data_IF_157296327667
#
_entry.id   IF_157296327667
#
_cell.length_a   1.000
_cell.length_b   1.000
_cell.length_c   1.000
_cell.angle_alpha   90.00
_cell.angle_beta   90.00
_cell.angle_gamma   90.00
#
_symmetry.space_group_name_H-M   'P 1'
#
loop_
_entity.id
_entity.type
_entity.pdbx_description
1 polymer ?
#
# COMPACT_ATOMS: atom_id res chain seq x y z
N UNK A 1 -25.55 40.56 39.88
CA UNK A 1 -26.22 40.96 38.17
C UNK A 1 -24.92 40.37 36.98
N UNK A 2 -24.18 41.62 37.33
CA UNK A 2 -22.44 41.32 36.67
C UNK A 2 -22.06 39.84 36.20
N UNK A 3 -21.83 39.30 37.30
CA UNK A 3 -21.25 37.84 37.05
C UNK A 3 -22.08 36.95 36.41
N UNK A 4 -23.25 37.21 36.61
CA UNK A 4 -24.08 36.00 35.50
C UNK A 4 -24.26 36.46 34.07
N UNK A 5 -23.78 37.83 33.78
CA UNK A 5 -23.70 38.12 32.60
C UNK A 5 -22.47 37.43 32.08
N UNK A 6 -21.26 37.67 33.11
CA UNK A 6 -20.00 37.00 32.75
C UNK A 6 -19.77 35.84 32.42
N UNK A 7 -20.40 34.64 33.38
CA UNK A 7 -20.42 33.33 33.02
C UNK A 7 -20.80 32.95 31.57
N UNK A 8 -22.04 33.68 31.12
CA UNK A 8 -23.10 33.47 30.22
C UNK A 8 -22.01 33.84 29.05
N UNK A 9 -21.29 34.92 28.86
CA UNK A 9 -20.14 35.07 27.54
C UNK A 9 -18.85 33.94 27.67
N UNK A 10 -18.85 33.56 28.69
CA UNK A 10 -18.03 32.32 28.99
C UNK A 10 -18.60 31.20 28.24
N UNK A 11 -20.19 31.06 28.78
CA UNK A 11 -20.09 29.89 28.35
C UNK A 11 -20.65 30.10 26.76
N UNK A 12 -21.13 31.29 26.08
CA UNK A 12 -21.29 31.04 24.88
C UNK A 12 -19.76 31.13 23.55
N UNK A 13 -18.90 31.98 24.64
CA UNK A 13 -17.39 31.37 24.06
C UNK A 13 -17.39 29.84 23.48
N UNK A 14 -17.39 29.44 24.38
CA UNK A 14 -16.61 28.34 24.61
C UNK A 14 -17.92 27.51 23.49
N UNK A 15 -19.24 27.57 23.73
CA UNK A 15 -20.07 27.00 22.69
C UNK A 15 -19.47 27.22 20.97
N UNK A 16 -19.28 28.43 20.64
CA UNK A 16 -18.85 29.25 19.60
C UNK A 16 -17.20 28.59 19.45
N UNK A 17 -16.19 28.48 20.52
CA UNK A 17 -15.14 27.61 19.84
C UNK A 17 -15.32 26.24 19.79
N UNK A 18 -15.96 25.62 20.22
CA UNK A 18 -16.51 23.97 19.98
C UNK A 18 -17.04 23.86 18.59
N UNK A 19 -17.87 24.73 18.55
CA UNK A 19 -18.60 24.97 17.15
C UNK A 19 -17.63 25.05 15.75
N UNK A 20 -16.67 25.69 16.18
CA UNK A 20 -15.14 26.17 14.99
C UNK A 20 -14.84 24.83 14.87
N UNK A 21 -14.37 24.46 15.86
CA UNK A 21 -13.75 23.17 16.12
C UNK A 21 -14.16 21.79 15.04
N UNK A 22 -15.36 21.75 15.54
CA UNK A 22 -16.05 21.10 14.92
C UNK A 22 -16.82 21.28 13.05
N UNK A 23 -16.99 22.48 12.92
CA UNK A 23 -16.60 22.93 11.63
C UNK A 23 -15.03 22.50 10.92
N UNK A 24 -13.69 22.92 11.74
CA UNK A 24 -12.51 22.71 10.87
C UNK A 24 -12.47 21.42 10.75
N UNK A 25 -13.14 20.13 11.83
CA UNK A 25 -12.63 18.57 11.72
C UNK A 25 -13.85 18.58 10.47
N UNK A 26 -14.53 19.00 9.97
CA UNK A 26 -15.24 18.33 9.14
C UNK A 26 -15.56 18.72 7.80
N UNK A 27 -14.56 19.91 7.92
CA UNK A 27 -14.19 20.41 6.99
C UNK A 27 -13.46 20.10 6.10
N UNK A 28 -12.28 19.38 6.69
CA UNK A 28 -11.06 18.92 6.97
C UNK A 28 -10.80 18.14 5.38
N UNK A 29 -10.50 18.69 4.17
CA UNK A 29 -10.35 17.82 3.10
C UNK A 29 -9.31 16.44 3.36
N UNK A 30 -9.66 15.50 3.26
CA UNK A 30 -9.02 14.55 3.26
C UNK A 30 -8.06 14.15 2.22
N UNK A 31 -6.55 13.89 2.15
CA UNK A 31 -5.54 13.60 1.20
C UNK A 31 -6.20 12.64 0.33
N UNK A 32 -6.40 12.73 -1.10
CA UNK A 32 -6.98 11.77 -2.75
C UNK A 32 -6.03 10.84 -2.20
N UNK A 33 -5.15 10.72 -1.97
CA UNK A 33 -4.36 9.18 -2.05
C UNK A 33 -3.95 8.67 -1.04
N UNK A 34 -4.38 8.17 -0.18
CA UNK A 34 -4.19 7.18 0.77
C UNK A 34 -3.61 6.10 0.33
N UNK A 35 -2.29 5.31 1.00
CA UNK A 35 -1.84 4.41 1.42
C UNK A 35 -2.66 3.28 1.59
N UNK A 36 -3.39 2.41 1.04
CA UNK A 36 -4.05 1.08 1.50
C UNK A 36 -3.19 -0.13 2.23
N UNK A 37 -2.58 0.10 1.79
CA UNK A 37 -0.92 -1.06 2.18
C UNK A 37 -0.01 0.09 2.74
N UNK A 38 0.79 -0.70 3.91
CA UNK A 38 2.05 -0.19 4.22
C UNK A 38 3.36 -1.15 3.59
N UNK A 39 4.50 -0.29 3.60
CA UNK A 39 5.63 -0.78 3.44
C UNK A 39 5.79 -2.77 3.78
N UNK A 40 5.60 -3.12 5.22
CA UNK A 40 5.25 -4.33 5.71
C UNK A 40 4.68 -5.24 4.85
N UNK A 41 3.72 -4.91 4.84
CA UNK A 41 2.17 -5.76 4.31
C UNK A 41 2.53 -6.08 2.61
N UNK A 42 2.85 -4.99 2.43
CA UNK A 42 3.67 -4.85 0.70
C UNK A 42 4.25 -5.62 0.61
N UNK A 43 5.88 -5.75 1.39
CA UNK A 43 6.94 -6.44 0.71
C UNK A 43 6.27 -7.90 1.19
N UNK A 44 6.03 -8.61 2.24
CA UNK A 44 5.39 -9.52 2.39
C UNK A 44 4.38 -10.09 0.99
N UNK A 45 3.31 -9.15 0.69
CA UNK A 45 2.72 -9.32 -0.54
C UNK A 45 3.53 -10.43 -1.43
N UNK A 46 4.62 -9.11 -2.05
CA UNK A 46 5.21 -9.43 -3.07
C UNK A 46 6.53 -10.41 -2.30
N UNK A 47 6.80 -10.51 -1.79
CA UNK A 47 7.60 -12.22 -1.29
C UNK A 47 7.24 -13.34 -1.54
N UNK A 48 5.86 -12.96 -2.01
CA UNK A 48 4.80 -14.66 -1.79
C UNK A 48 4.34 -14.66 -2.88
N UNK A 49 4.07 -13.99 -4.00
CA UNK A 49 3.61 -13.69 -5.19
C UNK A 49 4.37 -13.79 -6.52
N UNK A 50 4.16 -14.36 -7.14
CA UNK A 50 4.95 -13.71 -8.79
C UNK A 50 4.04 -12.63 -9.08
N UNK A 51 4.73 -11.72 -9.33
CA UNK A 51 4.53 -10.45 -9.77
C UNK A 51 5.16 -10.21 -11.30
N UNK A 52 5.99 -11.11 -12.00
CA UNK A 52 6.39 -10.64 -13.03
C UNK A 52 5.36 -11.57 -14.46
N UNK A 53 5.28 -10.34 -14.97
CA UNK A 53 4.95 -11.67 -16.52
C UNK A 53 5.47 -11.53 -17.85
N UNK A 54 5.42 -12.19 -18.73
CA UNK A 54 6.50 -12.60 -19.71
C UNK A 54 5.50 -12.10 -21.35
N UNK A 55 6.31 -12.06 -22.19
CA UNK A 55 5.85 -11.28 -23.26
C UNK A 55 4.65 -12.36 -24.03
N UNK A 56 4.83 -13.40 -23.77
CA UNK A 56 3.67 -14.39 -23.68
C UNK A 56 2.55 -14.84 -22.66
N UNK A 57 2.31 -14.61 -22.28
CA UNK A 57 1.36 -14.20 -21.21
C UNK A 57 0.25 -12.75 -21.26
N UNK A 58 0.90 -12.07 -22.20
CA UNK A 58 0.37 -11.05 -22.74
C UNK A 58 -0.99 -11.04 -23.34
N UNK A 59 -1.04 -11.86 -24.25
CA UNK A 59 -1.96 -12.55 -24.88
C UNK A 59 -3.08 -12.54 -24.29
N UNK A 60 -3.52 -12.77 -23.08
CA UNK A 60 -4.69 -13.39 -21.69
C UNK A 60 -5.82 -12.14 -22.18
N UNK A 61 -7.08 -12.75 -22.40
CA UNK A 61 -7.82 -11.62 -22.37
C UNK A 61 -8.16 -11.08 -21.41
N UNK A 62 -8.10 -12.09 -20.38
CA UNK A 62 -7.75 -11.19 -18.80
C UNK A 62 -7.14 -9.93 -18.28
N UNK A 63 -6.77 -9.65 -18.91
CA UNK A 63 -5.02 -8.89 -19.00
C UNK A 63 -5.18 -7.66 -19.89
N UNK A 64 -4.86 -6.60 -18.95
CA UNK A 64 -5.28 -5.25 -19.43
C UNK A 64 -3.61 -4.35 -19.38
N UNK A 65 -3.11 -4.43 -20.40
CA UNK A 65 -1.57 -3.54 -20.90
C UNK A 65 -1.77 -2.04 -21.03
N UNK A 66 -1.08 -1.94 -20.02
CA UNK A 66 -0.36 -0.25 -19.56
C UNK A 66 0.70 -0.26 -19.75
N UNK A 67 1.24 1.03 -20.79
CA UNK A 67 2.47 1.42 -20.83
C UNK A 67 2.46 2.96 -20.20
N UNK A 68 3.54 2.95 -19.37
CA UNK A 68 4.33 4.17 -18.73
C UNK A 68 4.52 4.73 -19.04
N UNK A 69 4.92 4.98 -20.15
CA UNK A 69 6.20 6.09 -20.89
C UNK A 69 5.07 7.02 -21.42
N UNK A 70 6.17 7.96 -21.88
CA UNK A 70 5.41 9.04 -22.34
C UNK A 70 4.49 9.05 -24.02
N UNK A 71 3.56 9.70 -23.74
CA UNK A 71 2.66 9.77 -24.77
C UNK A 71 3.41 9.84 -26.36
N UNK A 72 4.70 10.59 -26.38
CA UNK A 72 5.60 10.49 -27.63
C UNK A 72 5.82 9.05 -27.86
N UNK A 73 6.26 8.54 -26.91
CA UNK A 73 7.06 7.16 -27.01
C UNK A 73 6.26 6.15 -27.19
N UNK A 74 4.73 6.19 -26.52
CA UNK A 74 3.57 5.53 -27.11
C UNK A 74 3.05 5.27 -28.58
N UNK A 75 3.17 6.65 -29.26
CA UNK A 75 2.41 7.05 -30.23
C UNK A 75 3.86 6.36 -31.35
N UNK A 76 4.98 6.51 -31.57
CA UNK A 76 6.25 5.86 -31.75
C UNK A 76 6.13 4.23 -31.54
N UNK A 77 5.31 3.57 -31.01
CA UNK A 77 5.10 2.43 -31.43
C UNK A 77 5.07 1.87 -29.23
N UNK A 78 4.01 0.94 -29.68
CA UNK A 78 3.68 0.09 -28.19
C UNK A 78 2.97 -1.20 -28.74
N UNK A 79 2.59 -1.78 -27.58
CA UNK A 79 2.05 -2.83 -27.86
C UNK A 79 0.86 -3.31 -27.94
N UNK A 80 0.39 -4.24 -28.80
CA UNK A 80 -1.28 -4.44 -29.09
C UNK A 80 -1.90 -4.00 -28.11
N UNK A 81 -3.24 -3.08 -28.03
CA UNK A 81 -4.19 -3.20 -27.25
C UNK A 81 -3.54 -2.49 -26.12
N UNK A 82 -2.69 -1.91 -25.58
CA UNK A 82 -2.28 -0.95 -24.71
C UNK A 82 -3.16 0.44 -24.57
N UNK A 83 -3.17 0.78 -23.35
CA UNK A 83 -3.51 1.65 -22.64
C UNK A 83 -2.28 2.70 -22.51
N UNK A 84 -2.06 3.75 -22.78
CA UNK A 84 -0.92 4.95 -22.17
C UNK A 84 -1.52 5.30 -21.32
N UNK A 85 -0.77 5.22 -19.70
CA UNK A 85 -0.79 6.26 -18.91
C UNK A 85 0.40 6.84 -18.27
N UNK A 86 1.06 7.84 -18.73
CA UNK A 86 2.28 8.11 -18.76
C UNK A 86 2.76 8.26 -17.37
N UNK A 87 3.64 7.91 -16.31
CA UNK A 87 4.05 7.76 -14.78
C UNK A 87 3.89 9.04 -14.16
N UNK A 88 4.03 9.89 -14.78
CA UNK A 88 3.90 11.26 -13.53
C UNK A 88 2.51 11.69 -13.19
N UNK A 89 1.23 11.08 -14.84
CA UNK A 89 -0.02 11.65 -14.78
C UNK A 89 -1.17 10.16 -14.10
N UNK A 90 -0.01 9.22 -13.75
CA UNK A 90 -0.91 8.11 -13.01
C UNK A 90 -1.82 8.48 -12.00
N UNK A 91 -1.55 9.37 -10.94
CA UNK A 91 -2.19 9.29 -9.77
C UNK A 91 -3.46 10.30 -10.05
N UNK A 92 -3.60 11.04 -11.48
CA UNK A 92 -4.53 11.46 -11.80
C UNK A 92 -5.95 11.00 -11.44
N UNK A 93 -7.01 11.50 -11.03
CA UNK A 93 -8.60 10.68 -10.82
C UNK A 93 -8.73 9.91 -11.94
N UNK A 94 -8.82 10.45 -13.44
CA UNK A 94 -9.00 10.04 -14.51
C UNK A 94 -8.38 8.32 -14.54
N UNK A 95 -7.08 8.40 -14.49
CA UNK A 95 -6.37 7.45 -14.59
C UNK A 95 -6.14 6.49 -13.07
N UNK A 96 -6.37 7.28 -12.10
CA UNK A 96 -6.69 6.21 -11.08
C UNK A 96 -8.30 5.21 -11.24
N UNK A 97 -9.09 5.97 -11.65
CA UNK A 97 -10.94 4.98 -11.98
C UNK A 97 -10.31 4.17 -13.12
N UNK A 98 -9.47 4.66 -14.07
CA UNK A 98 -9.12 2.79 -15.04
C UNK A 98 -8.90 1.64 -14.33
N UNK A 99 -7.60 1.85 -13.35
CA UNK A 99 -7.08 0.72 -12.71
C UNK A 99 -8.45 0.33 -11.28
N UNK A 100 -8.81 1.41 -10.87
CA UNK A 100 -10.06 0.76 -10.24
C UNK A 100 -11.47 -0.19 -11.33
N UNK A 101 -11.52 0.32 -12.32
CA UNK A 101 -12.54 -0.21 -13.01
C UNK A 101 -12.02 -2.10 -13.96
N UNK A 102 -10.88 -2.42 -13.62
CA UNK A 102 -9.97 -3.27 -13.84
C UNK A 102 -9.96 -3.99 -13.11
N UNK A 103 -9.60 -3.35 -12.07
CA UNK A 103 -10.07 -4.00 -10.81
C UNK A 103 -11.21 -4.57 -9.60
N UNK A 104 -12.12 -3.93 -10.54
CA UNK A 104 -13.41 -4.42 -10.26
C UNK A 104 -14.04 -5.03 -11.04
N UNK A 105 -13.82 -5.32 -12.01
CA UNK A 105 -13.96 -6.12 -13.24
C UNK A 105 -13.21 -7.74 -13.22
N UNK A 106 -12.22 -7.77 -12.49
CA UNK A 106 -11.59 -8.89 -11.83
C UNK A 106 -10.32 -9.78 -12.92
N UNK A 107 -9.84 -7.97 -13.98
CA UNK A 107 -8.94 -8.15 -14.87
C UNK A 107 -7.29 -7.92 -13.85
N UNK A 108 -6.38 -8.11 -14.72
CA UNK A 108 -4.82 -8.08 -14.07
C UNK A 108 -4.40 -7.09 -15.45
N UNK A 109 -3.79 -6.03 -14.57
CA UNK A 109 -2.85 -4.83 -15.06
C UNK A 109 -1.65 -5.66 -15.65
N UNK A 110 -1.06 -5.29 -16.78
CA UNK A 110 0.05 -5.81 -16.66
C UNK A 110 0.93 -4.13 -17.65
N UNK A 111 1.85 -3.42 -16.36
CA UNK A 111 2.34 -2.67 -16.52
C UNK A 111 3.77 -3.23 -17.32
N UNK A 112 3.84 -1.99 -18.21
CA UNK A 112 5.42 -2.00 -18.95
C UNK A 112 6.02 -0.52 -19.13
N UNK A 113 7.24 -0.64 -19.24
CA UNK A 113 7.92 0.39 -19.75
C UNK A 113 8.94 0.09 -20.82
N UNK A 114 9.98 1.22 -20.76
CA UNK A 114 10.95 1.19 -21.78
C UNK A 114 11.58 -0.35 -21.03
N UNK A 115 11.74 -0.35 -20.13
CA UNK A 115 12.69 -1.60 -19.52
C UNK A 115 12.26 -1.91 -17.88
N UNK A 116 11.99 -3.25 -17.18
CA UNK A 116 11.74 -3.40 -16.34
C UNK A 116 12.19 -2.38 -14.77
N UNK A 117 12.67 -1.65 -14.87
CA UNK A 117 13.24 -0.86 -14.33
C UNK A 117 12.65 0.30 -13.87
N UNK A 118 12.53 1.01 -14.70
CA UNK A 118 11.16 2.31 -15.09
C UNK A 118 9.84 1.57 -14.23
N UNK A 119 9.24 0.30 -14.27
CA UNK A 119 7.81 0.25 -13.90
C UNK A 119 8.05 -0.51 -12.30
N UNK A 120 9.18 -0.50 -11.75
CA UNK A 120 9.46 -1.40 -10.21
C UNK A 120 8.42 0.44 -9.24
N UNK A 121 8.80 1.67 -9.66
CA UNK A 121 8.39 2.85 -9.06
C UNK A 121 6.88 2.91 -8.85
N UNK A 122 6.58 3.47 -10.54
CA UNK A 122 5.35 2.75 -9.84
C UNK A 122 4.29 1.60 -9.83
N UNK A 123 4.65 0.68 -10.19
CA UNK A 123 3.88 -0.63 -9.82
C UNK A 123 3.95 -0.70 -8.17
N UNK A 124 5.17 0.13 -7.38
CA UNK A 124 4.70 -0.18 -5.93
C UNK A 124 3.64 0.73 -5.09
N UNK A 125 3.87 2.04 -5.97
CA UNK A 125 3.23 3.02 -5.64
C UNK A 125 1.73 2.50 -5.97
N UNK A 126 1.50 2.27 -7.14
CA UNK A 126 -0.38 1.74 -7.29
C UNK A 126 -0.76 0.61 -5.81
N UNK A 127 0.30 -0.24 -5.91
CA UNK A 127 0.07 -1.49 -5.02
C UNK A 127 -0.48 -1.19 -3.70
N UNK A 128 0.44 0.20 -3.50
CA UNK A 128 0.35 0.67 -2.27
C UNK A 128 -0.53 1.38 -1.64
N UNK A 129 -1.54 1.79 -2.17
CA UNK A 129 -2.78 2.63 -3.11
C UNK A 129 -3.91 1.64 -2.97
N UNK A 130 -3.52 0.46 -2.88
CA UNK A 130 -4.21 -0.98 -3.19
C UNK A 130 -5.17 -1.36 -4.61
N UNK A 131 -4.06 -0.84 -5.18
CA UNK A 131 -4.09 -1.74 -6.94
C UNK A 131 -3.28 -3.06 -6.62
N UNK A 132 -3.40 -4.03 -6.30
CA UNK A 132 -2.70 -5.32 -6.25
C UNK A 132 -3.31 -6.16 -7.01
N UNK A 133 -3.64 -6.20 -8.23
CA UNK A 133 -4.71 -7.28 -9.37
C UNK A 133 -3.36 -6.55 -10.58
N UNK A 134 -1.73 -6.82 -10.43
CA UNK A 134 -1.09 -5.88 -10.90
C UNK A 134 0.29 -7.27 -11.57
N UNK A 135 0.58 -6.75 -12.60
CA UNK A 135 1.73 -7.88 -13.00
C UNK A 135 3.30 -6.31 -13.86
N UNK A 136 4.25 -6.90 -13.61
CA UNK A 136 5.18 -5.83 -14.32
C UNK A 136 5.46 -6.93 -15.48
N UNK A 137 5.28 -6.48 -16.80
CA UNK A 137 6.38 -7.15 -17.53
C UNK A 137 7.25 -7.15 -18.43
N UNK A 138 8.25 -8.24 -18.35
CA UNK A 138 9.97 -8.26 -18.36
C UNK A 138 10.13 -8.21 -19.70
N UNK A 139 9.83 -7.17 -20.62
CA UNK A 139 10.83 -6.69 -21.56
C UNK A 139 10.97 -5.52 -21.85
N UNK A 140 12.39 -5.43 -22.63
CA UNK A 140 12.73 -4.14 -23.30
C UNK A 140 12.78 -4.11 -24.26
N UNK A 141 12.13 -2.76 -24.90
CA UNK A 141 11.52 -1.91 -26.25
C UNK A 141 12.84 -0.92 -26.66
N UNK A 142 13.55 -1.64 -27.79
CA UNK A 142 13.85 -0.80 -28.87
C UNK A 142 13.46 -0.07 -29.78
N UNK A 143 14.15 0.79 -30.88
CA UNK A 143 13.29 1.07 -32.46
C UNK A 143 14.31 0.49 -33.16
N UNK A 144 14.09 0.25 -33.86
CA UNK A 144 14.89 0.17 -35.39
C UNK A 144 14.09 0.59 -36.49
N UNK A 145 14.54 1.43 -37.35
CA UNK A 145 13.98 2.19 -38.77
C UNK A 145 12.33 2.38 -38.10
N UNK A 146 12.34 3.02 -37.53
CA UNK A 146 11.08 3.47 -37.08
C UNK A 146 9.96 2.59 -36.28
N UNK A 147 10.05 1.13 -36.63
CA UNK A 147 9.41 -0.14 -35.88
C UNK A 147 9.91 -0.23 -34.31
N UNK A 148 8.93 -0.77 -33.41
CA UNK A 148 9.15 -1.42 -32.31
C UNK A 148 9.63 -2.38 -32.13
N UNK A 149 10.67 -2.50 -31.49
CA UNK A 149 11.22 -4.26 -31.23
C UNK A 149 11.29 -4.21 -29.80
N UNK A 150 10.38 -5.39 -29.53
CA UNK A 150 10.19 -5.88 -28.17
C UNK A 150 10.68 -7.41 -28.04
N UNK A 151 11.74 -7.13 -26.95
CA UNK A 151 12.50 -8.80 -26.34
C UNK A 151 11.68 -8.65 -25.10
N UNK A 152 12.15 -10.70 -24.52
CA UNK A 152 11.89 -10.44 -23.00
C UNK A 152 13.28 -10.17 -22.76
N UNK A 153 13.32 -9.85 -21.54
CA UNK A 153 14.24 -9.39 -20.77
C UNK A 153 14.28 -10.23 -19.30
N UNK A 154 15.71 -11.05 -18.60
CA UNK A 154 15.22 -11.83 -17.77
C UNK A 154 15.55 -10.49 -16.37
N UNK A 155 15.13 -10.68 -15.75
CA UNK A 155 15.23 -9.90 -13.83
C UNK A 155 16.18 -10.46 -13.57
N UNK A 156 17.12 -9.35 -13.07
CA UNK A 156 18.46 -10.03 -11.79
C UNK A 156 17.96 -10.39 -10.90
N UNK A 157 18.14 -12.08 -11.00
CA UNK A 157 18.19 -12.86 -9.55
C UNK A 157 19.13 -12.87 -8.95
N UNK A 158 19.13 -12.44 -7.37
CA UNK A 158 20.53 -12.15 -6.55
C UNK A 158 21.09 -13.75 -6.46
N UNK A 159 22.20 -13.49 -7.03
CA UNK A 159 22.95 -15.06 -7.18
C UNK A 159 23.66 -15.07 -5.62
N UNK A 160 23.34 -14.29 -4.74
CA UNK A 160 23.89 -14.96 -3.22
C UNK A 160 22.60 -15.41 -2.71
N UNK A 161 22.52 -16.49 -1.63
CA UNK A 161 21.39 -16.91 -0.89
C UNK A 161 21.47 -16.53 0.43
N UNK A 162 20.57 -15.03 0.17
CA UNK A 162 20.56 -14.11 1.70
C UNK A 162 20.47 -14.67 2.60
N UNK A 163 19.14 -15.38 2.36
CA UNK A 163 18.72 -16.33 3.57
C UNK A 163 19.68 -17.60 4.27
N UNK A 164 20.32 -18.26 3.41
CA UNK A 164 21.43 -19.33 4.10
C UNK A 164 22.42 -18.24 4.68
N UNK A 165 23.37 -16.67 4.22
CA UNK A 165 23.41 -15.89 5.11
C UNK A 165 23.03 -15.24 6.25
N UNK A 166 22.15 -15.17 6.57
CA UNK A 166 21.44 -14.42 7.50
C UNK A 166 20.79 -15.81 8.71
N UNK A 167 21.02 -16.62 8.12
CA UNK A 167 20.74 -18.20 9.52
C UNK A 167 21.95 -18.42 9.57
N UNK A 168 23.00 -18.78 9.05
CA UNK A 168 24.32 -18.79 9.26
C UNK A 168 24.76 -17.61 10.26
N UNK A 169 24.23 -16.37 9.70
CA UNK A 169 25.07 -14.98 11.01
C UNK A 169 24.35 -15.38 12.12
N UNK A 170 23.12 -15.35 12.00
CA UNK A 170 22.30 -15.41 13.27
C UNK A 170 22.52 -17.01 14.38
N UNK A 171 22.82 -18.23 13.67
CA UNK A 171 24.12 -19.64 14.11
C UNK A 171 25.22 -18.78 15.22
N UNK A 172 26.08 -18.13 13.75
CA UNK A 172 27.22 -17.84 14.62
C UNK A 172 27.25 -16.93 15.84
N UNK A 173 26.12 -15.79 15.85
CA UNK A 173 25.44 -14.99 16.68
C UNK A 173 25.82 -15.89 17.87
N UNK A 174 24.25 -16.87 18.36
CA UNK A 174 24.03 -17.56 19.17
C UNK A 174 25.28 -18.69 19.45
N UNK A 175 26.17 -18.82 18.93
CA UNK A 175 27.16 -19.92 19.27
C UNK A 175 28.15 -19.04 19.87
N UNK A 176 28.56 -17.75 19.36
CA UNK A 176 29.68 -16.84 19.95
C UNK A 176 28.68 -16.39 21.59
N UNK A 177 27.22 -16.17 21.43
CA UNK A 177 26.83 -15.78 22.98
C UNK A 177 27.14 -17.10 23.89
N UNK A 178 27.13 -17.95 23.66
CA UNK A 178 27.04 -19.12 24.25
C UNK A 178 28.72 -19.40 24.54
N UNK A 179 29.20 -19.07 23.94
CA UNK A 179 31.15 -19.29 24.23
C UNK A 179 31.07 -18.52 24.67
N UNK A 180 30.62 -17.47 24.83
CA UNK A 180 30.91 -15.93 25.86
C UNK A 180 30.58 -16.34 27.42
N UNK A 181 29.57 -17.04 27.81
CA UNK A 181 29.00 -17.35 28.76
C UNK A 181 27.48 -16.00 29.20
N UNK A 182 27.96 -14.93 28.23
CA UNK A 182 26.94 -13.96 28.15
C UNK A 182 25.19 -14.06 28.30
N UNK A 183 24.66 -13.90 29.62
CA UNK A 183 23.24 -14.07 29.80
C UNK A 183 23.02 -12.74 29.11
N UNK A 184 22.28 -12.29 28.15
CA UNK A 184 21.50 -10.71 28.19
C UNK A 184 20.68 -11.00 28.54
N UNK A 185 20.19 -10.80 29.63
CA UNK A 185 18.63 -10.13 29.92
C UNK A 185 18.31 -9.76 28.29
N UNK A 186 17.28 -9.95 27.75
CA UNK A 186 16.55 -9.17 26.78
C UNK A 186 15.91 -8.13 26.81
N UNK A 187 16.63 -6.92 26.21
CA UNK A 187 15.62 -5.61 26.73
C UNK A 187 14.10 -6.15 26.36
N UNK A 188 13.82 -5.43 28.14
CA UNK A 188 11.85 -5.81 28.01
C UNK A 188 11.38 -5.54 26.87
N UNK A 189 10.61 -6.89 25.77
CA UNK A 189 9.64 -6.71 25.23
C UNK A 189 8.96 -5.88 25.54
N UNK A 190 8.76 -4.51 25.46
CA UNK A 190 7.30 -3.89 26.06
C UNK A 190 6.12 -4.97 25.87
N UNK A 191 5.76 -6.01 26.39
CA UNK A 191 4.20 -6.48 26.20
C UNK A 191 3.65 -5.31 27.26
N UNK A 192 2.64 -4.72 25.70
CA UNK A 192 1.62 -4.36 25.78
C UNK A 192 0.70 -5.04 26.10
N UNK A 193 0.34 -5.15 27.67
CA UNK A 193 -0.14 -5.76 28.60
C UNK A 193 -1.62 -5.85 27.62
N UNK A 194 -2.31 -7.02 27.46
CA UNK A 194 -3.29 -7.27 26.85
C UNK A 194 -4.29 -6.38 27.86
N UNK A 195 -5.06 -5.39 27.16
CA UNK A 195 -5.95 -4.53 27.87
C UNK A 195 -6.90 -5.41 28.98
N UNK A 196 -6.77 -5.57 30.12
CA UNK A 196 -7.71 -6.47 30.98
C UNK A 196 -9.70 -6.20 30.37
N UNK A 197 -10.02 -6.85 29.06
CA UNK A 197 -11.12 -6.63 29.07
C UNK A 197 -12.21 -7.30 30.64
N UNK A 198 -12.29 -6.00 31.48
CA UNK A 198 -13.13 -5.93 32.28
C UNK A 198 -15.00 -6.63 31.74
N UNK A 199 -14.66 -7.94 32.05
CA UNK A 199 -16.21 -7.66 31.69
C UNK A 199 -17.24 -7.16 32.37
N UNK A 200 -18.18 -6.60 31.77
CA UNK A 200 -19.21 -5.13 32.42
C UNK A 200 -20.11 -6.27 32.84
N UNK A 201 -19.54 -6.37 34.46
CA UNK A 201 -21.20 -6.84 34.70
C UNK A 201 -22.45 -6.50 34.87
N UNK A 202 -23.23 -6.87 34.15
CA UNK A 202 -24.77 -6.64 33.61
C UNK A 202 -25.18 -6.58 34.85
N UNK A 203 -25.59 -5.34 35.24
CA UNK A 203 -26.80 -4.77 36.32
C UNK A 203 -27.62 -6.07 36.64
N UNK A 204 -27.66 -6.65 37.81
CA UNK A 204 -28.56 -7.27 38.16
C UNK A 204 -30.20 -6.39 37.66
N UNK A 205 -30.94 -6.85 37.38
CA UNK A 205 -32.30 -6.11 37.35
C UNK A 205 -32.88 -5.90 39.12
N UNK A 206 -32.86 -5.01 39.57
CA UNK A 206 -33.78 -4.56 40.88
C UNK A 206 -35.10 -5.47 40.99
N UNK A 207 -35.60 -6.37 41.72
CA UNK A 207 -36.48 -7.08 41.95
C UNK A 207 -37.12 -6.09 42.26
N UNK A 208 -38.52 -6.41 41.12
CA UNK A 208 -40.18 -5.90 41.23
C UNK A 208 -40.06 -5.85 42.79
N UNK A 209 -40.23 -5.30 43.83
CA UNK A 209 -40.77 -4.91 45.11
C UNK A 209 -42.81 -4.84 44.99
N UNK A 210 -43.29 -5.55 45.29
CA UNK A 210 -44.48 -6.19 45.93
C UNK A 210 -45.52 -5.17 45.00
N UNK A 211 -46.61 -5.52 44.73
CA UNK A 211 -47.93 -5.55 44.41
C UNK A 211 -48.56 -5.28 46.18
N UNK A 212 -49.23 -4.31 45.70
CA UNK A 212 -50.81 -4.33 46.26
C UNK A 212 -51.68 -3.68 45.13
#
# INVERSE_FOLDING_TARGET
>A
MKELEKTKRISIASTLFILVVLIGLLTYKRPKNTYALNTKSTLENLSNNNYFASLNEVSNKDYVLVDIRSAYEFEKGHLENAINIHTPDFLNEDNLSIFKEIKETNKTVILYGKNPEEVNLPFLLLYQLGYDNMKLLTVKLDYYQNKLITKNCDVEISKADVAAFINESVKKQADAMKKANIKITTKPKTTTTPKKVIPIRKKKKMPTEGGC
#
